data_IF_968202517705
#
_entry.id   IF_968202517705
#
_cell.length_a   1.000
_cell.length_b   1.000
_cell.length_c   1.000
_cell.angle_alpha   90.00
_cell.angle_beta   90.00
_cell.angle_gamma   90.00
#
_symmetry.space_group_name_H-M   'P 1'
#
loop_
_entity.id
_entity.type
_entity.pdbx_description
1 polymer ?
#
# COMPACT_ATOMS: atom_id res chain seq x y z
N UNK A 1 15.73 -10.39 -12.50
CA UNK A 1 16.74 -9.55 -13.99
C UNK A 1 15.55 -8.31 -14.14
N UNK A 2 15.87 -7.92 -14.70
CA UNK A 2 15.67 -6.17 -15.62
C UNK A 2 14.43 -6.70 -16.35
N UNK A 3 13.37 -6.42 -16.81
CA UNK A 3 12.24 -7.47 -17.88
C UNK A 3 11.46 -6.64 -18.15
N UNK A 4 12.36 -5.99 -19.64
CA UNK A 4 11.15 -4.90 -20.36
C UNK A 4 9.41 -5.38 -20.68
N UNK A 5 8.35 -4.71 -20.31
CA UNK A 5 7.27 -4.77 -20.92
C UNK A 5 6.82 -4.00 -22.03
N UNK A 6 7.92 -3.52 -22.81
CA UNK A 6 7.59 -3.30 -24.03
C UNK A 6 7.07 -3.72 -24.86
N UNK A 7 7.78 -5.34 -24.91
CA UNK A 7 7.21 -6.13 -25.86
C UNK A 7 6.44 -7.26 -25.36
N UNK A 8 6.00 -7.77 -26.21
CA UNK A 8 5.04 -9.50 -25.90
C UNK A 8 3.51 -8.85 -25.46
N UNK A 9 3.04 -10.08 -25.12
CA UNK A 9 1.59 -9.70 -24.89
C UNK A 9 1.01 -9.44 -23.29
N UNK A 10 0.40 -8.12 -23.51
CA UNK A 10 0.47 -7.44 -22.31
C UNK A 10 -0.26 -7.82 -21.31
N UNK A 11 -1.37 -8.64 -21.30
CA UNK A 11 -1.66 -9.27 -19.99
C UNK A 11 -1.04 -10.41 -20.01
N UNK A 12 -0.08 -11.09 -20.52
CA UNK A 12 0.83 -12.12 -20.05
C UNK A 12 1.83 -11.39 -18.83
N UNK A 13 2.63 -10.46 -19.26
CA UNK A 13 2.98 -9.71 -18.78
C UNK A 13 2.96 -9.09 -17.78
N UNK A 14 1.54 -8.11 -17.18
CA UNK A 14 0.92 -8.31 -16.26
C UNK A 14 0.82 -9.14 -15.41
N UNK A 15 0.35 -10.37 -15.78
CA UNK A 15 0.44 -11.46 -14.92
C UNK A 15 1.37 -11.85 -14.18
N UNK A 16 2.54 -12.20 -14.98
CA UNK A 16 3.57 -12.76 -14.70
C UNK A 16 4.29 -11.30 -13.49
N UNK A 17 4.45 -10.40 -13.85
CA UNK A 17 4.66 -9.64 -12.66
C UNK A 17 3.46 -9.36 -11.25
N UNK A 18 2.68 -9.50 -11.82
CA UNK A 18 1.77 -9.23 -10.64
C UNK A 18 1.75 -10.31 -9.41
N UNK A 19 2.16 -11.43 -10.04
CA UNK A 19 2.09 -12.87 -9.31
C UNK A 19 3.13 -12.53 -8.43
N UNK A 20 4.65 -12.28 -8.52
CA UNK A 20 5.04 -12.37 -7.80
C UNK A 20 4.63 -10.80 -6.27
N UNK A 21 4.53 -9.93 -6.71
CA UNK A 21 3.68 -8.95 -5.87
C UNK A 21 2.29 -9.36 -5.21
N UNK A 22 1.51 -10.57 -5.54
CA UNK A 22 0.53 -10.87 -4.99
C UNK A 22 0.86 -11.85 -3.73
N UNK A 23 1.90 -12.50 -3.93
CA UNK A 23 2.89 -13.25 -3.19
C UNK A 23 3.26 -12.90 -1.79
N UNK A 24 3.96 -11.65 -2.44
CA UNK A 24 4.37 -10.62 -1.35
C UNK A 24 3.43 -9.90 -0.55
N UNK A 25 2.37 -9.65 -0.52
CA UNK A 25 1.24 -8.97 0.22
C UNK A 25 0.79 -9.81 0.24
N UNK A 26 0.38 -11.38 0.12
CA UNK A 26 -0.49 -12.32 0.65
C UNK A 26 0.98 -12.66 2.19
N UNK A 27 1.85 -12.69 2.18
CA UNK A 27 2.76 -12.86 2.92
C UNK A 27 2.96 -12.23 4.10
N UNK A 28 3.15 -10.43 3.58
CA UNK A 28 3.02 -9.28 4.54
C UNK A 28 1.55 -9.42 5.46
N UNK A 29 0.56 -10.00 4.86
CA UNK A 29 -0.93 -9.68 5.80
C UNK A 29 -0.48 -11.28 6.44
N UNK A 30 0.27 -12.41 6.04
CA UNK A 30 -0.09 -13.51 7.02
C UNK A 30 1.34 -13.35 8.21
N UNK A 31 2.28 -12.27 8.14
CA UNK A 31 2.98 -12.38 8.61
C UNK A 31 3.07 -11.20 10.14
N UNK A 32 2.28 -10.28 9.51
CA UNK A 32 1.05 -9.25 10.42
C UNK A 32 0.17 -9.46 11.43
N UNK A 33 -0.16 -10.80 10.61
CA UNK A 33 -1.19 -11.56 11.60
C UNK A 33 0.02 -12.58 12.71
N UNK A 34 0.71 -13.39 12.24
CA UNK A 34 2.03 -13.64 13.57
C UNK A 34 2.58 -12.91 14.33
N UNK A 35 2.88 -11.85 13.71
CA UNK A 35 2.93 -11.09 14.89
C UNK A 35 2.64 -9.99 16.06
N UNK A 36 1.41 -10.18 15.47
CA UNK A 36 0.27 -9.80 16.26
C UNK A 36 0.01 -11.22 17.29
N UNK A 37 0.10 -12.40 16.94
CA UNK A 37 -0.69 -13.02 17.81
C UNK A 37 0.88 -13.10 18.63
N UNK A 38 1.99 -13.50 18.21
CA UNK A 38 3.51 -13.70 19.24
C UNK A 38 3.08 -12.61 20.35
N UNK A 39 3.19 -11.13 20.04
CA UNK A 39 2.61 -10.28 20.99
C UNK A 39 1.37 -10.58 22.14
N UNK A 40 0.48 -10.71 21.54
CA UNK A 40 -0.81 -11.26 22.42
C UNK A 40 -0.27 -12.55 23.18
N UNK A 41 -0.39 -13.30 22.65
CA UNK A 41 0.08 -14.43 23.91
C UNK A 41 1.01 -14.54 24.23
N UNK A 42 2.42 -13.97 24.06
CA UNK A 42 3.59 -13.59 25.12
C UNK A 42 3.41 -13.03 26.38
N UNK A 43 3.39 -11.69 25.65
CA UNK A 43 3.11 -9.91 26.37
C UNK A 43 1.80 -9.76 26.90
N UNK A 44 0.56 -10.43 26.43
CA UNK A 44 -0.44 -10.31 26.79
C UNK A 44 -1.40 -9.49 26.46
N UNK A 45 -2.96 -9.23 26.66
CA UNK A 45 -3.46 -7.98 26.17
C UNK A 45 -3.52 -6.46 26.00
N UNK A 46 -2.77 -6.20 26.92
CA UNK A 46 -2.20 -4.63 27.46
C UNK A 46 -1.37 -4.39 26.11
N UNK A 47 -0.26 -5.67 25.81
CA UNK A 47 0.62 -4.90 24.87
C UNK A 47 -0.19 -5.23 23.45
N UNK A 48 -0.62 -6.15 22.92
CA UNK A 48 -1.29 -6.37 21.55
C UNK A 48 -2.13 -5.22 21.50
N UNK A 49 -3.07 -4.45 22.48
CA UNK A 49 -3.53 -3.17 22.75
C UNK A 49 -2.99 -1.87 22.18
N UNK A 50 -1.69 -1.86 22.79
CA UNK A 50 -0.55 -1.02 22.93
C UNK A 50 -0.32 -1.01 21.83
N UNK A 51 0.20 -2.17 20.91
CA UNK A 51 0.67 -2.56 19.24
C UNK A 51 -0.09 -1.87 18.34
N UNK A 52 -1.68 -2.41 18.42
CA UNK A 52 -3.04 -1.96 18.12
C UNK A 52 -3.26 -0.42 17.99
N UNK A 53 -3.51 0.31 19.22
CA UNK A 53 -3.47 1.86 19.14
C UNK A 53 -2.46 2.37 18.28
N UNK A 54 -1.35 1.89 17.95
CA UNK A 54 -0.19 2.53 16.65
C UNK A 54 -0.32 2.32 15.78
N UNK A 55 -1.71 1.71 15.44
CA UNK A 55 -1.79 1.30 13.71
C UNK A 55 -2.03 1.59 12.86
N UNK A 56 -2.78 3.09 13.61
CA UNK A 56 -3.99 3.60 12.41
C UNK A 56 -2.53 4.64 12.25
N UNK A 57 -1.99 4.96 13.26
CA UNK A 57 -0.62 6.16 12.71
C UNK A 57 0.32 5.63 12.06
N UNK A 58 0.89 4.28 12.29
CA UNK A 58 1.96 3.58 11.19
C UNK A 58 1.23 3.42 9.71
N UNK A 59 -0.11 2.99 9.76
CA UNK A 59 -0.71 3.45 8.34
C UNK A 59 -0.64 4.78 7.34
N UNK A 60 -0.79 5.99 8.71
CA UNK A 60 -0.64 6.99 7.88
C UNK A 60 0.61 7.57 7.76
N UNK A 61 1.45 7.44 8.18
CA UNK A 61 2.76 7.81 8.26
C UNK A 61 3.60 6.57 7.37
N UNK A 62 3.93 5.77 7.40
CA UNK A 62 4.11 4.68 6.70
C UNK A 62 3.65 4.43 5.01
N UNK A 63 2.08 4.38 5.14
CA UNK A 63 1.65 4.71 3.78
C UNK A 63 1.97 6.23 2.81
N UNK A 64 2.75 7.27 3.64
CA UNK A 64 2.88 8.09 3.03
C UNK A 64 4.34 7.88 2.33
N UNK A 65 4.77 7.67 3.82
CA UNK A 65 6.47 7.34 2.55
C UNK A 65 6.37 6.15 1.58
N UNK A 66 5.69 4.90 2.16
CA UNK A 66 5.83 4.21 0.82
C UNK A 66 5.26 4.63 -0.30
N UNK A 67 3.84 5.79 -0.84
CA UNK A 67 3.48 6.07 -1.39
C UNK A 67 4.58 7.18 -2.57
N UNK A 68 5.68 7.79 -1.51
CA UNK A 68 6.51 8.78 -1.64
C UNK A 68 7.21 7.61 -3.11
N UNK A 69 7.42 6.42 -2.11
CA UNK A 69 8.65 5.85 -2.85
C UNK A 69 7.89 5.08 -4.16
N UNK A 70 6.81 4.70 -3.97
CA UNK A 70 5.76 3.89 -5.37
C UNK A 70 5.98 4.93 -6.53
N UNK A 71 5.77 6.30 -6.14
CA UNK A 71 5.37 7.96 -6.97
C UNK A 71 6.99 7.96 -7.64
N UNK A 72 7.81 7.82 -7.29
CA UNK A 72 9.55 7.52 -7.57
C UNK A 72 9.82 6.74 -8.07
N UNK A 73 9.18 5.57 -8.59
CA UNK A 73 9.52 4.69 -9.63
C UNK A 73 8.55 5.01 -10.64
N UNK A 74 7.63 5.91 -10.76
CA UNK A 74 6.96 6.52 -11.89
C UNK A 74 7.75 6.74 -13.35
N UNK A 75 8.66 7.92 -12.92
CA UNK A 75 9.79 8.83 -13.94
C UNK A 75 11.14 7.41 -13.86
N UNK A 76 11.38 6.53 -13.48
CA UNK A 76 12.73 5.55 -13.52
C UNK A 76 11.43 4.49 -14.62
N UNK A 77 10.29 3.84 -14.06
CA UNK A 77 9.74 3.23 -15.27
C UNK A 77 9.88 3.78 -16.50
N UNK A 78 9.40 5.17 -17.13
CA UNK A 78 9.46 6.09 -18.12
C UNK A 78 10.52 5.44 -18.75
N UNK A 79 11.68 6.26 -17.88
CA UNK A 79 13.04 6.29 -18.68
C UNK A 79 13.57 4.97 -18.94
N UNK A 80 13.42 3.50 -18.42
CA UNK A 80 13.26 2.00 -18.75
C UNK A 80 12.98 2.18 -19.78
N UNK A 81 12.04 2.65 -20.13
CA UNK A 81 10.68 1.86 -21.47
C UNK A 81 11.24 2.48 -22.70
N UNK A 82 11.56 3.78 -22.16
CA UNK A 82 12.30 4.92 -23.68
C UNK A 82 13.42 4.25 -23.49
N UNK A 83 14.49 3.56 -22.75
CA UNK A 83 15.86 2.60 -23.45
C UNK A 83 16.56 3.97 -23.10
N UNK A 84 16.55 5.21 -22.19
CA UNK A 84 17.36 6.00 -21.79
C UNK A 84 17.62 5.61 -20.23
N UNK A 85 19.04 4.92 -20.46
CA UNK A 85 19.95 4.76 -19.22
C UNK A 85 20.02 5.60 -18.47
N UNK A 86 21.02 6.55 -18.70
CA UNK A 86 21.05 7.58 -17.89
C UNK A 86 20.54 8.77 -17.34
N UNK A 87 19.06 8.93 -18.24
CA UNK A 87 18.12 9.69 -17.55
C UNK A 87 17.65 9.39 -16.44
N UNK A 88 17.38 7.51 -16.78
CA UNK A 88 16.88 6.40 -15.63
C UNK A 88 18.25 6.34 -14.56
N UNK A 89 19.07 6.28 -14.44
CA UNK A 89 20.26 6.75 -12.92
C UNK A 89 19.75 7.82 -12.91
N UNK A 90 20.27 9.17 -13.91
CA UNK A 90 19.85 10.22 -12.73
C UNK A 90 18.31 10.24 -11.58
N UNK A 91 17.88 9.98 -12.32
CA UNK A 91 16.27 9.44 -11.72
C UNK A 91 16.52 8.70 -10.61
N UNK A 92 16.94 7.39 -10.25
CA UNK A 92 17.12 6.39 -9.12
C UNK A 92 18.59 7.25 -8.24
N UNK A 93 19.41 7.99 -8.39
CA UNK A 93 20.05 8.97 -8.05
C UNK A 93 19.37 10.01 -6.87
N UNK A 94 18.73 11.19 -7.88
CA UNK A 94 17.95 12.19 -7.13
C UNK A 94 16.85 11.21 -6.23
N UNK A 95 16.15 10.09 -6.66
CA UNK A 95 15.05 9.57 -6.03
C UNK A 95 15.49 9.04 -4.71
N UNK A 96 16.79 8.83 -4.87
CA UNK A 96 17.46 7.64 -3.63
C UNK A 96 17.70 9.20 -2.45
N UNK A 97 18.40 10.26 -2.80
CA UNK A 97 18.90 11.58 -2.12
C UNK A 97 17.41 12.31 -1.37
N UNK A 98 16.28 12.27 -2.49
CA UNK A 98 14.97 12.46 -1.79
C UNK A 98 14.28 11.59 -0.73
N UNK A 99 14.72 10.55 -1.06
CA UNK A 99 13.98 9.33 -0.03
C UNK A 99 15.00 9.60 1.51
N UNK A 100 16.06 9.69 1.26
CA UNK A 100 17.12 9.83 2.55
C UNK A 100 16.75 10.87 3.08
N UNK A 101 16.12 12.06 2.52
CA UNK A 101 15.62 13.59 2.79
C UNK A 101 14.18 13.36 3.85
N UNK A 102 13.68 12.70 3.08
CA UNK A 102 11.78 12.41 3.55
C UNK A 102 12.09 11.57 4.88
N UNK A 103 12.74 10.71 4.76
CA UNK A 103 13.38 9.83 5.91
C UNK A 103 14.01 10.41 7.10
N UNK A 104 14.42 11.34 6.88
CA UNK A 104 15.12 12.12 8.02
C UNK A 104 14.24 12.75 8.50
N UNK A 105 13.23 13.59 7.65
CA UNK A 105 12.66 14.93 8.75
C UNK A 105 11.33 14.45 8.63
N UNK A 106 10.90 12.90 8.13
CA UNK A 106 9.47 11.99 8.79
C UNK A 106 9.71 11.55 10.29
N UNK A 107 11.14 11.09 10.17
CA UNK A 107 11.95 10.55 11.48
C UNK A 107 12.06 11.41 12.45
N UNK A 108 12.56 12.13 12.49
CA UNK A 108 12.80 13.23 13.29
C UNK A 108 11.49 14.25 13.99
N UNK A 109 10.55 14.69 13.00
CA UNK A 109 9.13 14.67 13.36
C UNK A 109 8.60 13.85 14.08
N UNK A 110 8.14 12.52 13.54
CA UNK A 110 7.37 11.71 13.96
C UNK A 110 7.83 10.98 15.76
N UNK A 111 9.41 11.47 15.48
CA UNK A 111 9.73 10.77 17.21
C UNK A 111 9.85 12.12 18.25
N UNK A 112 9.83 13.14 17.63
CA UNK A 112 10.10 14.40 18.90
C UNK A 112 8.48 14.51 18.72
N UNK A 113 7.67 14.58 18.27
CA UNK A 113 5.65 14.47 18.45
C UNK A 113 5.39 13.03 18.94
N UNK A 114 6.16 12.52 18.87
CA UNK A 114 5.35 10.71 19.56
C UNK A 114 4.50 10.72 20.42
N UNK A 115 4.72 11.39 21.60
CA UNK A 115 4.07 11.55 22.76
C UNK A 115 2.58 12.65 22.06
N UNK A 116 2.94 13.60 21.81
CA UNK A 116 1.85 14.55 21.49
C UNK A 116 0.69 13.49 20.21
N UNK A 117 1.55 12.76 19.80
CA UNK A 117 0.43 11.83 18.56
C UNK A 117 -0.23 10.69 19.21
N UNK A 118 0.44 10.37 20.52
CA UNK A 118 -0.44 9.54 21.51
C UNK A 118 -1.28 9.81 22.19
N UNK A 119 -1.44 11.31 22.79
CA UNK A 119 -1.82 11.78 23.26
C UNK A 119 -3.45 12.19 22.89
N UNK A 120 -3.19 12.46 20.78
CA UNK A 120 -4.15 12.98 20.50
C UNK A 120 -5.24 11.87 19.99
N UNK A 121 -4.48 10.68 19.58
CA UNK A 121 -5.08 9.38 19.99
C UNK A 121 -6.21 9.07 20.89
N UNK A 122 -5.93 9.52 22.19
CA UNK A 122 -6.23 9.37 23.48
C UNK A 122 -5.86 7.96 23.86
N UNK A 123 -4.95 7.68 23.63
CA UNK A 123 -4.20 6.28 23.75
C UNK A 123 -4.72 5.91 25.90
N UNK A 124 -4.90 4.78 25.99
CA UNK A 124 -5.32 4.60 27.67
C UNK A 124 -3.98 4.83 28.57
N UNK A 125 -3.86 5.39 29.73
CA UNK A 125 -2.69 5.53 30.22
C UNK A 125 -2.19 4.37 30.50
N UNK A 126 -3.15 3.02 30.89
CA UNK A 126 -2.57 1.79 31.06
C UNK A 126 -1.94 0.77 30.11
N UNK A 127 -1.97 1.46 28.68
CA UNK A 127 -1.07 0.75 27.62
C UNK A 127 -0.77 1.92 27.25
N UNK A 128 -0.19 3.07 27.69
CA UNK A 128 0.33 4.42 27.10
C UNK A 128 2.01 3.86 27.10
N UNK A 129 2.89 3.55 28.00
CA UNK A 129 4.04 3.19 27.97
C UNK A 129 4.78 2.09 26.83
N UNK A 130 3.31 1.02 26.82
CA UNK A 130 3.90 -0.02 25.93
C UNK A 130 3.18 0.60 24.20
N UNK A 131 2.36 1.32 23.90
CA UNK A 131 2.22 2.15 22.90
C UNK A 131 3.32 3.16 22.40
N UNK A 132 3.85 3.77 23.75
CA UNK A 132 5.17 4.80 23.53
C UNK A 132 6.43 3.80 22.63
N UNK A 133 6.69 2.84 23.21
CA UNK A 133 7.96 2.04 23.40
C UNK A 133 7.88 0.96 22.31
N UNK A 134 6.90 1.27 21.52
CA UNK A 134 6.49 0.75 20.58
C UNK A 134 6.47 1.25 19.08
N UNK A 135 5.85 2.30 19.03
CA UNK A 135 5.81 3.30 18.23
C UNK A 135 7.55 4.44 17.79
N UNK A 136 7.90 4.77 18.65
CA UNK A 136 9.48 5.16 18.81
C UNK A 136 9.88 4.91 17.94
N UNK A 137 10.34 3.26 18.51
CA UNK A 137 11.09 2.40 17.70
C UNK A 137 10.84 2.19 16.36
N UNK A 138 9.26 2.23 15.87
CA UNK A 138 9.02 2.27 14.60
C UNK A 138 9.31 3.63 13.76
N UNK A 139 9.39 4.53 14.60
CA UNK A 139 9.82 5.93 14.06
C UNK A 139 10.84 6.05 13.62
N UNK A 140 11.89 5.49 14.42
CA UNK A 140 13.65 5.99 14.23
C UNK A 140 13.90 4.57 12.90
N UNK A 141 13.13 3.70 13.16
CA UNK A 141 13.05 2.40 12.37
C UNK A 141 12.71 2.93 10.67
N UNK A 142 12.35 4.40 10.20
CA UNK A 142 11.50 4.72 9.00
C UNK A 142 12.72 4.53 8.39
N UNK A 143 13.98 4.98 8.28
CA UNK A 143 15.08 5.28 6.91
C UNK A 143 15.15 4.10 6.55
N UNK A 144 15.34 2.53 7.33
CA UNK A 144 15.54 1.25 7.25
C UNK A 144 13.97 0.96 6.04
N UNK A 145 12.82 1.12 6.79
CA UNK A 145 11.73 0.80 5.93
C UNK A 145 11.61 1.26 4.30
N UNK A 146 12.13 3.09 4.13
CA UNK A 146 11.97 3.81 3.13
C UNK A 146 12.66 3.04 2.88
N UNK A 147 14.14 2.93 2.61
CA UNK A 147 15.21 2.18 1.75
C UNK A 147 15.18 0.68 1.39
N UNK A 148 14.15 -0.15 2.28
CA UNK A 148 13.60 -1.57 1.51
C UNK A 148 12.50 -0.77 0.64
N UNK A 149 11.81 0.10 0.67
CA UNK A 149 10.43 0.38 0.05
C UNK A 149 10.76 0.69 -1.17
N UNK A 150 11.97 1.68 -1.49
CA UNK A 150 12.54 2.63 -2.68
C UNK A 150 12.96 1.94 -3.65
N UNK A 151 13.93 1.27 -2.86
CA UNK A 151 14.73 -0.05 -3.78
C UNK A 151 13.97 -0.94 -4.44
N UNK A 152 12.85 -1.34 -3.52
CA UNK A 152 12.02 -2.28 -4.23
C UNK A 152 10.86 -1.64 -5.43
N UNK A 153 10.76 -0.32 -5.07
CA UNK A 153 9.64 0.54 -6.06
C UNK A 153 10.63 0.87 -7.41
N UNK A 154 12.14 0.71 -7.24
CA UNK A 154 13.25 1.35 -8.00
C UNK A 154 13.25 -0.13 -9.06
N UNK A 155 13.38 -1.55 -8.56
CA UNK A 155 13.34 -2.49 -9.07
C UNK A 155 12.21 -2.92 -9.75
N UNK A 156 11.40 -2.64 -9.28
CA UNK A 156 9.69 -3.39 -9.62
C UNK A 156 9.52 -2.21 -11.22
N UNK A 157 10.28 -0.71 -10.84
CA UNK A 157 10.02 -0.06 -12.60
C UNK A 157 11.28 -1.05 -13.48
N UNK A 158 11.73 -1.17 -12.92
CA UNK A 158 12.66 -2.17 -14.32
C UNK A 158 11.83 -3.69 -14.30
N UNK A 159 10.63 -3.84 -14.10
CA UNK A 159 10.00 -5.15 -14.42
C UNK A 159 10.23 -6.29 -13.64
N UNK A 160 11.18 -6.13 -12.40
CA UNK A 160 11.39 -6.96 -11.49
C UNK A 160 10.65 -7.13 -10.32
N UNK A 161 9.79 -7.88 -10.59
CA UNK A 161 8.80 -7.89 -8.83
C UNK A 161 9.27 -9.22 -8.18
N UNK A 162 10.30 -10.13 -8.87
CA UNK A 162 10.55 -11.25 -8.08
C UNK A 162 11.55 -11.14 -6.78
N UNK A 163 12.40 -10.54 -7.26
CA UNK A 163 13.74 -10.30 -6.42
C UNK A 163 13.14 -9.58 -4.89
N UNK A 164 12.54 -8.42 -5.41
CA UNK A 164 11.97 -7.61 -3.97
C UNK A 164 10.93 -8.82 -3.11
N UNK A 165 10.62 -10.06 -3.99
CA UNK A 165 9.39 -10.40 -3.22
C UNK A 165 9.88 -11.87 -2.53
N UNK A 166 11.41 -12.03 -3.03
CA UNK A 166 12.10 -13.37 -2.09
C UNK A 166 12.90 -12.53 -0.97
N UNK A 167 13.11 -11.03 -1.11
CA UNK A 167 13.88 -10.78 0.09
C UNK A 167 12.87 -10.40 1.07
N UNK A 168 11.68 -9.58 0.48
CA UNK A 168 10.25 -9.86 1.79
C UNK A 168 10.40 -10.83 2.14
N UNK A 169 10.47 -12.45 1.83
CA UNK A 169 9.97 -13.45 2.09
C UNK A 169 10.97 -13.79 3.03
N UNK A 170 11.84 -13.72 3.10
CA UNK A 170 13.49 -13.95 3.47
C UNK A 170 13.51 -12.85 5.03
N UNK A 171 13.16 -11.79 4.49
CA UNK A 171 12.90 -10.71 6.06
C UNK A 171 11.01 -10.90 6.76
N UNK A 172 10.24 -11.93 6.09
CA UNK A 172 9.43 -12.29 6.77
C UNK A 172 9.58 -13.50 8.43
N UNK A 173 10.45 -14.35 7.22
CA UNK A 173 10.76 -15.58 8.43
C UNK A 173 12.12 -14.85 9.47
N UNK A 174 12.78 -13.78 8.60
CA UNK A 174 13.84 -13.17 9.87
C UNK A 174 12.90 -12.72 11.06
N UNK A 175 11.93 -12.43 10.48
CA UNK A 175 11.00 -11.11 11.63
C UNK A 175 10.51 -12.22 12.88
N UNK A 176 9.70 -13.24 12.46
CA UNK A 176 9.03 -14.36 12.82
C UNK A 176 10.62 -14.81 14.32
N UNK A 177 11.32 -15.56 13.44
CA UNK A 177 12.31 -15.36 14.50
C UNK A 177 13.02 -14.03 15.85
N UNK A 178 13.24 -13.23 14.50
CA UNK A 178 13.71 -11.96 16.06
C UNK A 178 12.66 -11.87 16.92
N UNK A 179 11.57 -11.75 16.30
CA UNK A 179 10.60 -11.74 17.45
C UNK A 179 10.64 -12.15 18.55
N UNK A 180 10.64 -13.43 18.12
CA UNK A 180 10.50 -14.64 19.27
C UNK A 180 11.69 -14.37 20.50
N UNK A 181 12.79 -14.08 19.70
CA UNK A 181 14.57 -13.81 20.28
C UNK A 181 14.37 -12.75 20.92
N UNK A 182 13.71 -11.76 20.62
CA UNK A 182 13.67 -10.12 21.28
C UNK A 182 12.69 -10.14 22.32
N UNK A 183 11.69 -11.15 22.19
CA UNK A 183 10.53 -11.11 23.39
C UNK A 183 10.79 -12.33 24.63
N UNK A 184 11.02 -13.79 24.07
CA UNK A 184 11.51 -14.84 24.93
C UNK A 184 12.64 -14.33 25.12
N UNK A 185 13.84 -14.19 24.84
CA UNK A 185 15.25 -14.51 25.42
C UNK A 185 15.56 -12.97 26.18
N UNK A 186 15.20 -12.08 24.95
CA UNK A 186 15.80 -10.68 25.84
C UNK A 186 14.73 -9.99 26.66
N UNK A 187 13.48 -10.58 26.58
CA UNK A 187 12.15 -9.69 27.41
C UNK A 187 12.29 -8.36 26.73
N UNK A 188 12.35 -7.75 26.00
CA UNK A 188 12.28 -6.48 25.26
C UNK A 188 10.86 -6.13 25.38
N UNK A 189 9.89 -6.73 25.96
CA UNK A 189 8.06 -6.47 25.60
C UNK A 189 7.91 -5.41 24.24
N UNK A 190 7.35 -4.71 24.28
CA UNK A 190 6.46 -4.06 22.79
C UNK A 190 7.70 -3.38 21.99
N UNK A 191 8.96 -3.22 22.68
CA UNK A 191 10.08 -2.58 22.04
C UNK A 191 11.21 -3.52 21.01
N UNK A 192 10.70 -4.93 21.32
CA UNK A 192 11.65 -5.71 21.23
C UNK A 192 10.74 -6.18 20.01
N UNK A 193 9.30 -6.25 19.51
CA UNK A 193 8.94 -6.50 18.40
C UNK A 193 8.99 -5.08 17.26
N UNK A 194 9.01 -4.28 18.08
CA UNK A 194 9.18 -3.05 17.10
C UNK A 194 10.61 -2.95 15.94
N UNK A 195 11.83 -3.63 17.22
CA UNK A 195 13.27 -3.81 16.57
C UNK A 195 13.54 -4.82 15.83
N UNK A 196 12.56 -6.10 16.22
CA UNK A 196 12.59 -7.06 14.94
C UNK A 196 11.75 -6.77 13.66
N UNK A 197 11.15 -6.08 13.55
CA UNK A 197 10.11 -5.35 12.53
C UNK A 197 11.31 -4.72 11.95
N UNK A 198 12.08 -3.86 12.69
CA UNK A 198 13.28 -2.77 11.37
C UNK A 198 14.23 -4.05 11.41
N UNK A 199 14.65 -4.37 11.99
CA UNK A 199 15.69 -5.18 12.10
C UNK A 199 15.82 -5.78 10.38
N UNK A 200 14.29 -6.70 10.11
CA UNK A 200 13.79 -7.23 9.46
C UNK A 200 14.07 -6.82 7.81
N UNK A 201 13.12 -5.59 7.73
CA UNK A 201 13.58 -4.22 7.26
C UNK A 201 14.69 -3.58 6.62
N UNK A 202 15.56 -3.59 7.64
CA UNK A 202 17.05 -3.13 7.37
C UNK A 202 17.54 -4.38 6.29
N UNK A 203 17.86 -5.59 7.07
CA UNK A 203 18.13 -6.34 6.28
C UNK A 203 17.86 -6.64 5.05
N UNK A 204 16.39 -6.43 4.67
CA UNK A 204 15.97 -6.37 3.47
C UNK A 204 16.49 -5.59 2.28
N UNK A 205 16.76 -4.35 2.83
CA UNK A 205 16.92 -2.87 1.96
C UNK A 205 18.58 -3.29 1.67
N UNK A 206 19.19 -3.72 2.59
CA UNK A 206 20.93 -4.32 2.79
C UNK A 206 20.81 -5.24 1.82
N UNK A 207 19.98 -6.23 1.52
CA UNK A 207 19.72 -7.58 0.69
C UNK A 207 19.92 -6.82 -0.94
N UNK A 208 19.02 -5.67 -1.20
CA UNK A 208 18.10 -5.50 -2.45
C UNK A 208 19.30 -4.49 -2.39
N UNK A 209 20.21 -4.02 -1.64
CA UNK A 209 21.01 -2.88 -2.35
C UNK A 209 22.08 -3.77 -3.09
N UNK A 210 22.82 -4.44 -2.33
CA UNK A 210 24.15 -5.86 -2.15
C UNK A 210 23.37 -6.00 -3.98
N UNK A 211 22.13 -6.72 -3.90
CA UNK A 211 21.83 -7.00 -5.30
C UNK A 211 21.85 -6.28 -6.25
N UNK A 212 21.63 -5.28 -6.54
CA UNK A 212 21.26 -4.24 -6.99
C UNK A 212 22.78 -3.80 -7.90
N UNK A 213 23.53 -3.44 -6.70
CA UNK A 213 25.22 -3.02 -7.01
C UNK A 213 25.75 -4.53 -7.73
N UNK A 214 25.62 -5.46 -7.44
CA UNK A 214 26.30 -6.87 -7.92
C UNK A 214 25.30 -7.38 -8.86
N UNK A 215 24.00 -7.42 -9.56
CA UNK A 215 23.40 -8.39 -10.56
C UNK A 215 23.07 -7.26 -11.10
N UNK A 216 22.27 -5.85 -11.03
CA UNK A 216 21.59 -5.34 -11.82
C UNK A 216 22.83 -3.85 -12.41
N UNK A 217 23.17 -4.40 -13.93
CA UNK A 217 24.50 -3.50 -14.12
C UNK A 217 23.66 -2.51 -14.68
N UNK A 218 22.62 -1.96 -15.39
CA UNK A 218 22.05 -1.16 -16.19
C UNK A 218 21.98 -0.15 -14.57
N UNK A 219 21.60 -0.14 -13.60
CA UNK A 219 21.83 0.73 -12.41
C UNK A 219 22.88 1.26 -11.54
N UNK A 220 24.33 0.88 -12.52
CA UNK A 220 25.54 1.15 -11.59
C UNK A 220 25.66 2.76 -12.35
N UNK A 221 25.33 3.48 -11.18
CA UNK A 221 25.27 4.92 -11.39
C UNK A 221 27.50 5.04 -12.12
N UNK A 222 27.40 6.03 -12.90
CA UNK A 222 28.28 6.90 -13.24
C UNK A 222 28.22 8.28 -12.62
N UNK A 223 29.56 8.88 -12.55
CA UNK A 223 29.78 10.08 -12.33
C UNK A 223 28.88 11.24 -12.58
N UNK A 224 28.94 11.22 -14.06
CA UNK A 224 27.64 11.85 -14.35
C UNK A 224 26.25 11.92 -14.30
N UNK A 225 25.83 10.84 -13.62
CA UNK A 225 24.53 10.12 -13.12
C UNK A 225 24.48 10.92 -11.59
N UNK A 226 25.60 11.19 -10.60
CA UNK A 226 25.16 11.82 -9.77
C UNK A 226 25.21 13.11 -9.37
N UNK A 227 24.50 13.64 -10.45
CA UNK A 227 24.25 15.37 -10.03
C UNK A 227 22.85 15.47 -9.60
N UNK A 228 22.70 16.29 -8.74
CA UNK A 228 21.89 16.74 -8.38
C UNK A 228 20.85 17.61 -9.53
N UNK A 229 19.67 17.03 -10.00
CA UNK A 229 19.26 18.29 -11.42
C UNK A 229 17.88 18.39 -10.95
N UNK A 230 17.63 19.89 -10.63
CA UNK A 230 16.73 20.41 -10.14
C UNK A 230 14.90 20.08 -10.69
N UNK A 231 15.04 19.92 -12.31
CA UNK A 231 13.89 19.34 -13.03
C UNK A 231 13.47 17.82 -12.34
N UNK A 232 14.57 16.99 -12.43
CA UNK A 232 14.35 15.44 -11.96
C UNK A 232 13.96 15.49 -10.27
N UNK A 233 14.33 16.05 -9.55
CA UNK A 233 13.79 16.90 -8.09
C UNK A 233 12.17 17.25 -8.34
N UNK A 234 12.02 18.09 -8.74
CA UNK A 234 10.66 18.66 -9.11
C UNK A 234 10.17 17.45 -9.64
N UNK A 235 10.28 16.50 -10.66
CA UNK A 235 9.51 15.69 -11.55
C UNK A 235 8.93 14.61 -10.32
N UNK A 236 10.13 14.29 -9.84
CA UNK A 236 9.87 13.21 -8.93
C UNK A 236 8.66 13.89 -7.74
N UNK A 237 9.15 14.98 -7.17
CA UNK A 237 7.80 15.58 -5.78
C UNK A 237 7.08 15.41 -6.12
N UNK A 238 6.35 16.06 -7.62
CA UNK A 238 5.07 16.18 -8.38
C UNK A 238 4.76 15.07 -8.44
N UNK A 239 5.29 14.02 -8.11
CA UNK A 239 4.70 11.91 -8.66
C UNK A 239 4.56 11.68 -7.08
N UNK A 240 5.55 11.44 -6.33
CA UNK A 240 5.94 11.27 -4.69
C UNK A 240 5.06 11.87 -3.62
N UNK A 241 5.07 13.13 -3.99
CA UNK A 241 4.40 13.93 -2.65
C UNK A 241 2.74 13.57 -2.96
N UNK A 242 1.75 13.70 -3.99
CA UNK A 242 0.79 13.54 -4.30
C UNK A 242 0.05 11.96 -3.76
N UNK A 243 0.89 10.75 -4.39
CA UNK A 243 0.86 9.40 -4.45
C UNK A 243 0.95 8.99 -2.72
N UNK A 244 1.49 9.93 -2.17
CA UNK A 244 2.07 9.49 -0.55
C UNK A 244 0.97 10.02 0.23
N UNK A 245 0.08 10.84 -0.16
CA UNK A 245 -1.13 12.24 0.32
C UNK A 245 -2.29 11.26 0.11
N UNK A 246 -2.50 10.73 -0.94
CA UNK A 246 -3.43 9.99 -1.30
C UNK A 246 -3.74 8.59 -0.42
N UNK A 247 -2.31 8.07 0.25
CA UNK A 247 -2.60 6.59 1.19
C UNK A 247 -2.88 7.62 2.23
N UNK A 248 -1.94 8.32 2.68
CA UNK A 248 -2.64 9.05 4.28
C UNK A 248 -4.19 9.57 4.14
N UNK A 249 -4.55 10.39 2.97
CA UNK A 249 -6.12 10.86 3.06
C UNK A 249 -6.80 9.74 3.18
N UNK A 250 -6.62 8.59 2.31
CA UNK A 250 -7.17 7.37 2.02
C UNK A 250 -7.31 6.86 3.79
N UNK A 251 -6.19 6.58 4.58
CA UNK A 251 -6.15 6.20 6.05
C UNK A 251 -7.06 6.76 7.08
N UNK A 252 -7.05 8.44 6.75
CA UNK A 252 -7.85 9.61 7.39
C UNK A 252 -9.40 8.69 7.25
N UNK A 253 -9.74 8.88 6.09
CA UNK A 253 -11.35 8.31 5.80
C UNK A 253 -11.33 6.98 6.72
N UNK A 254 -10.86 6.19 6.70
CA UNK A 254 -10.97 4.77 7.41
C UNK A 254 -10.77 4.84 9.21
N UNK A 255 -9.82 5.97 9.87
CA UNK A 255 -10.11 6.34 10.31
C UNK A 255 -11.72 6.58 11.27
N UNK A 256 -11.94 7.72 10.27
CA UNK A 256 -13.18 7.74 10.88
C UNK A 256 -14.19 7.35 10.57
N UNK A 257 -14.38 5.87 9.74
CA UNK A 257 -15.14 5.16 9.64
C UNK A 257 -15.11 4.18 11.03
N UNK A 258 -13.63 3.83 11.08
CA UNK A 258 -13.38 2.90 12.45
C UNK A 258 -13.94 3.33 13.86
N UNK A 259 -13.90 4.70 13.95
CA UNK A 259 -13.71 5.74 15.14
C UNK A 259 -15.56 5.65 15.13
N UNK A 260 -16.52 5.88 14.10
CA UNK A 260 -18.18 5.86 14.35
C UNK A 260 -18.66 4.59 14.14
N UNK A 261 -17.63 3.48 14.02
CA UNK A 261 -18.25 2.01 14.23
C UNK A 261 -18.17 1.67 15.29
N UNK A 262 -17.40 2.29 16.17
CA UNK A 262 -16.76 1.75 17.73
C UNK A 262 -18.04 2.14 18.50
N UNK A 263 -18.59 3.28 18.12
CA UNK A 263 -19.90 4.05 19.00
C UNK A 263 -21.13 2.82 18.91
N UNK A 264 -20.77 2.12 17.85
CA UNK A 264 -21.80 1.04 17.71
C UNK A 264 -21.81 -0.36 19.38
N UNK A 265 -20.90 -0.43 19.63
CA UNK A 265 -20.86 -1.28 20.30
C UNK A 265 -20.19 -2.57 19.98
N UNK A 266 -19.42 -3.14 20.90
CA UNK A 266 -18.69 -4.61 21.49
C UNK A 266 -18.82 -5.51 19.82
N UNK A 267 -20.49 -5.99 19.77
CA UNK A 267 -20.12 -6.88 18.44
C UNK A 267 -19.90 -6.61 17.39
N UNK A 268 -20.35 -5.09 16.82
CA UNK A 268 -20.13 -4.63 16.21
C UNK A 268 -18.55 -4.27 15.33
N UNK A 269 -18.26 -3.99 16.34
CA UNK A 269 -16.52 -3.83 16.29
C UNK A 269 -15.82 -4.94 15.94
N UNK A 270 -16.59 -5.89 16.29
CA UNK A 270 -15.66 -7.26 16.46
C UNK A 270 -15.86 -8.08 15.19
N UNK A 271 -17.51 -8.07 14.68
CA UNK A 271 -17.91 -8.47 13.57
C UNK A 271 -17.30 -7.40 12.51
N UNK A 272 -16.69 -5.93 12.11
CA UNK A 272 -16.27 -5.40 11.43
C UNK A 272 -14.72 -5.86 11.68
N UNK A 273 -14.15 -5.41 12.36
CA UNK A 273 -12.67 -6.46 12.59
C UNK A 273 -12.49 -7.69 11.73
N UNK A 274 -13.16 -8.52 11.78
CA UNK A 274 -13.08 -9.75 10.97
C UNK A 274 -13.38 -9.78 10.08
N UNK A 275 -14.28 -8.51 9.36
CA UNK A 275 -14.81 -8.45 7.68
C UNK A 275 -13.38 -7.50 7.32
N UNK A 276 -13.38 -6.74 8.25
CA UNK A 276 -11.53 -5.94 7.69
C UNK A 276 -10.18 -6.81 7.34
N UNK A 277 -10.03 -8.26 8.42
CA UNK A 277 -8.68 -8.77 7.80
C UNK A 277 -9.21 -9.54 6.53
N UNK A 278 -10.35 -10.49 6.43
CA UNK A 278 -11.14 -11.39 4.92
C UNK A 278 -10.38 -9.52 3.99
N UNK A 279 -11.47 -8.33 4.17
CA UNK A 279 -11.01 -7.91 2.81
C UNK A 279 -9.64 -7.40 3.12
N UNK A 280 -8.54 -7.38 3.49
CA UNK A 280 -7.15 -7.27 3.55
C UNK A 280 -6.51 -8.24 2.58
N UNK A 281 -6.68 -9.68 3.01
CA UNK A 281 -6.49 -10.57 2.15
C UNK A 281 -7.21 -10.46 0.65
N UNK A 282 -8.00 -10.10 0.40
CA UNK A 282 -8.75 -10.26 -1.13
C UNK A 282 -8.60 -8.64 -1.54
N UNK A 283 -8.13 -8.00 -1.24
CA UNK A 283 -7.43 -6.49 -1.68
C UNK A 283 -5.93 -6.53 -2.64
N UNK A 284 -4.98 -7.64 -1.94
CA UNK A 284 -3.81 -8.53 -2.52
C UNK A 284 -3.62 -8.41 -3.64
N UNK A 285 -4.80 -9.21 -4.84
CA UNK A 285 -4.88 -8.80 -5.74
C UNK A 285 -4.79 -8.11 -7.04
N UNK A 286 -5.55 -6.78 -6.32
CA UNK A 286 -6.18 -5.86 -6.85
C UNK A 286 -4.67 -4.73 -7.02
N UNK A 287 -4.39 -4.68 -5.48
CA UNK A 287 -3.01 -3.92 -5.79
C UNK A 287 -1.86 -4.58 -6.04
N UNK A 288 -1.65 -5.66 -6.58
CA UNK A 288 -0.32 -6.42 -7.33
C UNK A 288 -0.94 -6.47 -8.46
N UNK A 289 -2.10 -6.28 -8.86
CA UNK A 289 -2.52 -6.21 -10.79
C UNK A 289 -2.30 -4.84 -11.22
N UNK A 290 -2.86 -3.83 -10.17
CA UNK A 290 -2.99 -2.57 -10.64
C UNK A 290 -1.53 -1.85 -10.38
N UNK A 291 -0.68 -2.43 -9.61
CA UNK A 291 1.16 -1.63 -10.06
C UNK A 291 1.50 -2.47 -10.99
N UNK A 292 1.11 -3.39 -11.42
CA UNK A 292 1.56 -4.33 -12.91
C UNK A 292 1.22 -3.31 -13.92
N UNK A 293 0.08 -3.25 -13.99
CA UNK A 293 -0.90 -1.83 -15.16
C UNK A 293 -0.47 -0.49 -15.00
N UNK A 294 0.59 -0.12 -13.65
CA UNK A 294 1.01 1.59 -13.64
C UNK A 294 2.35 1.44 -14.43
N UNK A 295 3.05 0.09 -13.50
CA UNK A 295 4.52 0.23 -14.84
C UNK A 295 4.18 -0.15 -15.88
N UNK A 296 3.71 -1.42 -16.18
CA UNK A 296 3.28 -1.56 -17.72
C UNK A 296 3.00 -0.44 -18.16
N UNK A 297 1.97 0.80 -17.96
CA UNK A 297 1.69 1.99 -18.96
C UNK A 297 3.03 2.98 -19.10
N UNK A 298 3.36 3.07 -17.57
CA UNK A 298 4.26 3.73 -17.55
C UNK A 298 5.81 3.33 -18.38
N UNK A 299 6.36 2.36 -18.52
CA UNK A 299 7.41 1.61 -19.86
C UNK A 299 6.97 1.93 -21.41
N UNK A 300 5.79 1.62 -21.31
CA UNK A 300 4.64 2.02 -22.73
C UNK A 300 4.68 3.65 -23.01
N UNK A 301 4.86 4.23 -21.99
CA UNK A 301 4.77 5.61 -22.04
C UNK A 301 6.12 5.98 -22.62
N UNK A 302 6.93 5.72 -22.10
CA UNK A 302 8.41 6.06 -22.11
C UNK A 302 8.82 5.43 -23.72
N UNK A 303 8.55 4.39 -23.76
CA UNK A 303 8.62 3.46 -25.64
C UNK A 303 7.90 4.23 -26.42
N UNK A 304 7.12 5.23 -25.99
CA UNK A 304 6.33 5.68 -27.10
C UNK A 304 4.65 4.95 -27.89
N UNK A 305 4.39 3.77 -26.76
CA UNK A 305 3.82 2.67 -27.41
C UNK A 305 2.50 2.98 -27.34
N UNK A 306 1.55 3.77 -27.99
CA UNK A 306 0.43 4.86 -27.79
C UNK A 306 -1.00 3.35 -27.31
N UNK A 307 -0.81 2.36 -28.25
CA UNK A 307 -1.81 1.26 -28.58
C UNK A 307 -1.98 0.26 -27.38
N UNK A 308 -0.30 -0.10 -26.75
CA UNK A 308 -0.14 -0.74 -25.81
C UNK A 308 -0.42 -0.19 -24.52
N UNK A 309 -0.69 1.34 -24.29
CA UNK A 309 -1.30 1.94 -23.25
C UNK A 309 -2.77 1.42 -22.66
N UNK A 310 -3.45 1.66 -24.04
CA UNK A 310 -4.81 1.79 -24.23
C UNK A 310 -5.52 -0.22 -23.94
N UNK A 311 -4.31 -0.87 -24.27
CA UNK A 311 -4.93 -2.20 -24.66
C UNK A 311 -4.27 -2.81 -22.84
N UNK A 312 -3.24 -2.65 -22.32
CA UNK A 312 -2.82 -3.14 -21.03
C UNK A 312 -3.88 -2.03 -20.27
N UNK A 313 -4.02 -1.07 -19.98
CA UNK A 313 -5.62 -0.41 -19.47
C UNK A 313 -7.14 -1.44 -19.36
N UNK A 314 -7.43 -1.65 -20.58
CA UNK A 314 -8.53 -2.21 -20.94
C UNK A 314 -8.27 -3.56 -20.07
N UNK A 315 -7.54 -4.34 -20.69
CA UNK A 315 -7.19 -5.62 -20.27
C UNK A 315 -6.78 -5.53 -18.70
N UNK A 316 -6.05 -5.03 -18.09
CA UNK A 316 -6.34 -4.63 -16.60
C UNK A 316 -7.62 -4.29 -15.89
N UNK A 317 -8.26 -3.56 -16.19
CA UNK A 317 -10.03 -3.25 -15.80
C UNK A 317 -10.59 -4.71 -15.61
N UNK A 318 -10.58 -5.50 -16.81
CA UNK A 318 -11.42 -6.86 -17.30
C UNK A 318 -11.02 -7.57 -16.39
N UNK A 319 -9.67 -7.88 -16.17
CA UNK A 319 -9.34 -8.66 -15.25
C UNK A 319 -9.50 -8.54 -13.65
N UNK A 320 -9.26 -7.41 -13.27
CA UNK A 320 -9.87 -6.64 -11.89
C UNK A 320 -11.32 -6.65 -11.53
N UNK A 321 -12.03 -6.40 -12.73
CA UNK A 321 -13.64 -6.38 -12.29
C UNK A 321 -14.04 -8.21 -12.42
N UNK A 322 -13.68 -8.60 -13.76
CA UNK A 322 -13.49 -10.47 -13.31
C UNK A 322 -13.41 -11.01 -11.93
N UNK A 323 -11.94 -10.51 -11.67
CA UNK A 323 -11.84 -10.95 -9.89
C UNK A 323 -12.93 -10.40 -9.07
N UNK A 324 -13.32 -8.99 -9.01
CA UNK A 324 -13.75 -8.40 -8.26
C UNK A 324 -15.57 -8.83 -8.04
N UNK A 325 -16.04 -9.54 -9.30
CA UNK A 325 -17.33 -10.36 -9.46
C UNK A 325 -16.91 -11.93 -9.04
N UNK A 326 -15.70 -12.29 -8.59
CA UNK A 326 -15.69 -13.68 -8.43
C UNK A 326 -15.52 -13.41 -7.24
N UNK A 327 -14.63 -12.37 -6.14
CA UNK A 327 -14.47 -12.20 -4.53
C UNK A 327 -15.58 -11.79 -4.39
N UNK A 328 -16.39 -10.72 -4.91
CA UNK A 328 -17.17 -10.68 -4.68
C UNK A 328 -18.89 -11.77 -4.30
N UNK A 329 -19.00 -12.58 -5.04
CA UNK A 329 -19.66 -13.68 -4.66
C UNK A 329 -19.00 -14.77 -3.48
N UNK A 330 -18.14 -14.74 -3.93
CA UNK A 330 -17.59 -15.58 -2.32
C UNK A 330 -17.63 -14.90 -1.02
N UNK A 331 -17.66 -13.59 -0.74
CA UNK A 331 -18.07 -13.13 -0.17
C UNK A 331 -19.14 -13.18 0.37
N UNK A 332 -20.15 -13.16 -0.81
CA UNK A 332 -21.60 -13.08 -0.65
C UNK A 332 -22.16 -14.17 -0.01
N UNK A 333 -22.10 -15.41 -0.50
CA UNK A 333 -21.71 -16.85 -0.46
C UNK A 333 -21.70 -17.24 1.22
N UNK A 334 -20.30 -17.49 1.16
CA UNK A 334 -18.99 -17.72 2.48
C UNK A 334 -18.88 -16.86 3.25
N UNK A 335 -19.37 -15.41 2.96
CA UNK A 335 -18.97 -14.47 4.20
C UNK A 335 -19.20 -15.31 5.70
N UNK A 336 -19.95 -15.66 6.17
CA UNK A 336 -19.97 -16.03 7.37
C UNK A 336 -19.27 -17.10 7.64
N UNK A 337 -18.90 -18.13 6.72
CA UNK A 337 -18.09 -19.57 7.13
C UNK A 337 -16.61 -18.95 7.23
N UNK A 338 -16.06 -17.78 6.00
CA UNK A 338 -14.83 -16.82 5.91
C UNK A 338 -14.54 -16.13 7.57
N UNK A 339 -15.65 -15.42 8.20
CA UNK A 339 -15.30 -14.96 9.16
C UNK A 339 -15.34 -15.95 10.55
N UNK A 340 -15.60 -17.14 10.12
CA UNK A 340 -15.24 -18.43 11.16
C UNK A 340 -13.59 -18.68 11.61
N UNK A 341 -13.10 -18.02 10.32
CA UNK A 341 -11.47 -18.39 10.25
C UNK A 341 -10.90 -17.34 11.89
N UNK A 342 -11.68 -16.06 11.76
CA UNK A 342 -11.49 -15.54 13.08
C UNK A 342 -12.15 -15.24 14.72
N UNK A 343 -13.60 -15.61 14.05
CA UNK A 343 -14.01 -15.06 15.33
C UNK A 343 -14.94 -16.71 15.49
N UNK A 344 -14.92 -17.22 16.68
CA UNK A 344 -15.56 -18.23 17.60
C UNK A 344 -16.86 -18.76 16.96
N UNK A 345 -17.27 -19.79 16.81
CA UNK A 345 -18.33 -20.02 16.49
C UNK A 345 -19.79 -20.33 17.30
N UNK A 346 -19.33 -19.78 18.19
CA UNK A 346 -20.94 -19.59 19.29
C UNK A 346 -21.00 -18.22 19.66
N UNK A 347 -20.33 -17.05 19.00
CA UNK A 347 -20.30 -15.84 18.63
C UNK A 347 -21.25 -15.37 17.35
N UNK A 348 -22.59 -16.10 17.18
CA UNK A 348 -23.24 -15.71 16.46
C UNK A 348 -23.55 -14.27 16.23
N UNK A 349 -23.71 -13.36 17.12
CA UNK A 349 -24.32 -11.49 16.76
C UNK A 349 -22.53 -11.05 15.84
N UNK A 350 -22.10 -11.78 16.32
CA UNK A 350 -20.31 -11.24 16.01
C UNK A 350 -20.20 -11.78 14.14
N UNK A 351 -20.57 -12.83 14.05
CA UNK A 351 -20.54 -13.90 12.81
C UNK A 351 -21.52 -13.15 11.84
N UNK A 352 -22.88 -12.84 12.52
CA UNK A 352 -23.60 -12.25 11.42
C UNK A 352 -23.29 -10.67 11.16
N UNK A 353 -22.57 -10.20 12.01
CA UNK A 353 -22.55 -8.50 11.74
C UNK A 353 -21.48 -8.97 10.52
N UNK A 354 -20.19 -9.79 10.66
CA UNK A 354 -18.99 -9.94 9.93
C UNK A 354 -19.96 -10.48 8.33
N UNK A 355 -20.68 -11.50 8.40
CA UNK A 355 -21.24 -11.63 7.39
C UNK A 355 -22.08 -10.30 6.62
N UNK A 356 -22.92 -10.07 7.13
CA UNK A 356 -23.23 -8.67 6.42
C UNK A 356 -22.57 -7.78 5.78
N UNK A 357 -21.46 -7.25 6.67
CA UNK A 357 -20.42 -6.65 6.23
C UNK A 357 -19.93 -7.07 4.60
N UNK A 358 -19.56 -8.15 4.61
CA UNK A 358 -19.15 -8.80 3.58
C UNK A 358 -19.80 -9.13 2.70
N UNK A 359 -21.32 -9.27 2.49
CA UNK A 359 -22.58 -9.37 1.45
C UNK A 359 -22.62 -7.82 1.15
N UNK A 360 -22.40 -6.87 2.01
CA UNK A 360 -22.44 -5.93 1.30
C UNK A 360 -21.35 -4.90 0.91
N UNK A 361 -19.77 -5.79 0.90
CA UNK A 361 -19.15 -4.99 0.12
C UNK A 361 -19.06 -6.31 -0.98
N UNK A 362 -19.61 -7.23 -1.36
CA UNK A 362 -19.28 -8.25 -2.21
C UNK A 362 -20.43 -8.00 -3.54
N UNK A 363 -21.00 -7.08 -3.41
CA UNK A 363 -22.04 -6.37 -3.92
C UNK A 363 -21.34 -5.32 -5.08
N UNK A 364 -20.53 -4.75 -4.85
CA UNK A 364 -19.78 -3.56 -5.32
C UNK A 364 -18.17 -3.89 -4.94
N UNK A 365 -17.72 -4.98 -5.35
CA UNK A 365 -15.80 -5.34 -5.21
C UNK A 365 -15.62 -5.40 -6.21
N UNK A 366 -16.23 -5.29 -7.50
CA UNK A 366 -15.85 -5.07 -9.11
C UNK A 366 -15.60 -3.93 -9.03
N UNK A 367 -16.32 -2.52 -8.06
CA UNK A 367 -16.23 -1.02 -8.49
C UNK A 367 -14.41 -0.68 -8.07
N UNK A 368 -14.11 -1.60 -6.95
CA UNK A 368 -12.91 -1.45 -6.77
C UNK A 368 -12.00 -1.44 -7.00
N UNK A 369 -12.31 -2.54 -8.33
CA UNK A 369 -11.21 -2.79 -8.92
C UNK A 369 -10.84 -2.14 -9.96
N UNK A 370 -12.10 -1.39 -10.75
CA UNK A 370 -11.74 -0.62 -11.49
C UNK A 370 -10.77 0.77 -10.42
N UNK A 371 -11.25 1.29 -9.45
CA UNK A 371 -10.70 2.25 -9.20
C UNK A 371 -9.45 2.27 -8.88
N UNK A 372 -9.03 0.85 -8.55
CA UNK A 372 -7.77 0.70 -7.98
C UNK A 372 -6.59 0.76 -9.42
N UNK A 373 -7.04 0.34 -10.17
CA UNK A 373 -6.29 -0.16 -11.78
C UNK A 373 -6.32 1.13 -12.10
N UNK A 374 -7.17 2.23 -12.45
CA UNK A 374 -7.62 3.63 -13.29
C UNK A 374 -6.53 4.21 -12.45
N UNK A 375 -6.47 4.54 -11.25
CA UNK A 375 -6.11 5.29 -10.09
C UNK A 375 -4.11 5.15 -10.25
N UNK A 376 -3.81 4.04 -9.84
CA UNK A 376 -2.45 3.06 -10.49
C UNK A 376 -2.04 4.00 -11.85
N UNK A 377 -2.76 3.58 -12.93
CA UNK A 377 -2.52 3.66 -14.28
C UNK A 377 -2.46 5.60 -14.43
N UNK A 378 -3.30 6.27 -13.81
CA UNK A 378 -2.83 8.05 -13.72
C UNK A 378 -1.91 7.82 -13.33
N UNK A 379 -1.43 7.39 -12.07
CA UNK A 379 -0.12 8.01 -11.51
C UNK A 379 0.73 6.99 -12.35
N UNK A 380 0.78 6.01 -13.06
CA UNK A 380 1.63 5.32 -13.92
C UNK A 380 2.20 6.15 -15.21
N UNK A 381 0.97 6.95 -16.13
CA UNK A 381 1.32 8.06 -16.78
C UNK A 381 1.95 9.03 -16.20
N UNK A 382 1.88 9.62 -15.01
CA UNK A 382 2.54 10.79 -14.14
C UNK A 382 2.11 11.70 -14.00
N UNK A 383 0.21 11.57 -13.84
CA UNK A 383 -0.73 12.61 -13.63
C UNK A 383 -1.32 11.99 -11.84
N UNK A 384 -0.15 11.80 -10.49
CA UNK A 384 -0.42 11.51 -9.63
C UNK A 384 -1.23 13.16 -9.06
N UNK A 385 -0.77 13.95 -8.82
CA UNK A 385 -1.76 15.26 -8.67
C UNK A 385 -3.26 15.02 -8.90
N UNK A 386 -3.82 14.47 -10.07
CA UNK A 386 -5.42 14.17 -10.55
C UNK A 386 -5.33 12.81 -9.35
N UNK A 387 -4.75 11.92 -9.90
CA UNK A 387 -4.90 10.43 -8.79
C UNK A 387 -5.66 10.99 -7.21
N UNK A 388 -4.51 11.83 -6.78
CA UNK A 388 -5.06 12.20 -5.10
C UNK A 388 -6.16 12.42 -4.76
N UNK A 389 -6.64 13.35 -5.63
CA UNK A 389 -8.87 13.90 -5.66
C UNK A 389 -9.64 12.54 -5.70
N UNK A 390 -8.75 11.13 -6.20
CA UNK A 390 -10.15 10.49 -5.69
C UNK A 390 -9.39 9.65 -4.79
N UNK A 391 -8.72 9.39 -3.81
CA UNK A 391 -8.61 9.50 -2.36
C UNK A 391 -9.03 10.26 -1.49
N UNK A 392 -9.25 11.67 -1.96
CA UNK A 392 -9.93 13.14 -1.28
C UNK A 392 -11.86 12.58 -1.44
N UNK A 393 -11.98 11.77 -2.64
CA UNK A 393 -13.56 11.56 -2.95
C UNK A 393 -13.53 10.55 -1.99
N UNK A 394 -12.42 9.21 -2.03
CA UNK A 394 -12.90 8.15 -0.88
C UNK A 394 -13.28 8.30 0.79
N UNK A 395 -12.13 9.49 1.11
CA UNK A 395 -12.19 10.18 2.54
C UNK A 395 -13.50 10.99 2.47
N UNK A 396 -13.90 11.88 1.67
CA UNK A 396 -15.41 12.50 2.39
C UNK A 396 -15.99 11.39 1.88
N UNK A 397 -17.02 10.60 0.91
CA UNK A 397 -17.97 9.88 0.98
C UNK A 397 -18.03 8.95 2.32
N UNK A 398 -16.66 8.53 3.13
CA UNK A 398 -16.16 7.50 4.46
C UNK A 398 -17.16 8.59 5.14
N UNK A 399 -16.58 10.00 5.32
CA UNK A 399 -16.93 11.10 6.21
C UNK A 399 -18.32 10.76 6.21
N UNK A 400 -18.69 11.09 5.17
CA UNK A 400 -20.45 11.46 5.07
C UNK A 400 -21.12 10.33 5.73
N UNK A 401 -21.18 9.23 5.23
CA UNK A 401 -21.83 8.00 5.13
C UNK A 401 -21.56 7.60 6.94
N UNK A 402 -20.20 7.22 7.36
CA UNK A 402 -20.00 7.32 8.80
C UNK A 402 -20.29 8.19 9.48
N UNK A 403 -20.95 9.75 8.99
CA UNK A 403 -21.13 10.38 10.50
C UNK A 403 -22.93 10.90 10.22
N UNK A 404 -22.77 10.81 8.88
CA UNK A 404 -24.29 11.82 8.48
C UNK A 404 -25.22 10.49 8.54
N UNK A 405 -24.78 9.36 8.47
CA UNK A 405 -25.90 8.28 8.55
C UNK A 405 -25.94 7.01 9.47
N UNK A 406 -24.72 6.81 10.28
CA UNK A 406 -24.79 6.17 11.27
C UNK A 406 -25.97 6.17 12.34
N UNK A 407 -26.12 7.82 12.92
CA UNK A 407 -27.45 7.33 13.59
C UNK A 407 -29.02 7.27 13.29
N UNK A 408 -29.06 6.92 11.98
CA UNK A 408 -30.18 6.67 11.05
C UNK A 408 -30.26 5.18 11.09
N UNK A 409 -29.40 4.48 10.62
CA UNK A 409 -29.01 3.28 9.96
C UNK A 409 -28.29 2.53 10.74
N UNK A 410 -27.44 2.83 11.47
CA UNK A 410 -26.54 2.16 12.40
C UNK A 410 -25.57 1.12 12.18
N UNK A 411 -25.09 0.09 12.00
CA UNK A 411 -24.40 -0.30 11.19
C UNK A 411 -23.91 -1.16 10.25
N UNK A 412 -25.96 -0.92 9.55
CA UNK A 412 -25.60 -0.81 7.56
C UNK A 412 -25.00 0.18 7.22
N UNK A 413 -25.01 1.62 7.66
CA UNK A 413 -24.18 2.44 7.08
C UNK A 413 -22.77 2.33 7.35
N UNK A 414 -21.94 1.86 8.38
CA UNK A 414 -20.66 1.59 8.62
C UNK A 414 -20.60 0.07 7.13
N UNK A 415 -21.41 -0.53 6.86
CA UNK A 415 -21.78 -1.18 6.07
C UNK A 415 -20.96 -1.44 4.35
N UNK A 416 -22.12 0.23 4.07
CA UNK A 416 -21.78 0.91 2.90
C UNK A 416 -20.67 1.98 2.30
N UNK A 417 -20.24 2.31 3.69
CA UNK A 417 -19.22 3.34 3.79
C UNK A 417 -17.94 3.24 2.79
N UNK A 418 -17.36 2.08 2.66
CA UNK A 418 -16.54 1.40 1.57
C UNK A 418 -16.83 1.84 -0.12
N UNK A 419 -18.07 1.25 0.25
CA UNK A 419 -18.71 0.63 -1.31
C UNK A 419 -18.86 2.30 -1.89
N UNK A 420 -19.68 3.13 -0.82
CA UNK A 420 -20.24 4.31 -1.36
C UNK A 420 -18.71 5.60 -1.82
N UNK A 421 -17.69 5.24 -0.88
CA UNK A 421 -16.64 5.70 -1.06
C UNK A 421 -15.67 5.11 -2.41
N UNK A 422 -15.55 3.52 -2.87
CA UNK A 422 -15.36 2.96 -4.16
C UNK A 422 -15.83 3.89 -5.15
N UNK A 423 -17.64 3.32 -5.06
CA UNK A 423 -18.18 3.71 -6.34
C UNK A 423 -18.19 5.29 -6.55
N UNK A 424 -18.26 6.23 -6.15
CA UNK A 424 -18.10 7.84 -6.12
C UNK A 424 -16.47 7.95 -6.59
N UNK A 425 -15.23 7.34 -6.20
CA UNK A 425 -14.18 7.45 -6.06
C UNK A 425 -14.02 6.97 -7.66
N UNK A 426 -14.55 5.90 -8.05
CA UNK A 426 -14.65 5.52 -9.07
C UNK A 426 -14.73 6.23 -10.64
N UNK A 427 -15.88 6.42 -10.18
CA UNK A 427 -17.25 7.93 -10.88
C UNK A 427 -15.68 9.04 -11.13
N UNK A 428 -15.42 9.63 -10.29
CA UNK A 428 -13.97 10.51 -10.47
C UNK A 428 -12.88 10.09 -11.61
N UNK A 429 -12.18 9.06 -10.72
CA UNK A 429 -10.91 8.34 -11.16
C UNK A 429 -10.93 7.52 -12.67
N UNK A 430 -12.06 6.94 -13.33
CA UNK A 430 -12.39 6.40 -14.54
C UNK A 430 -12.36 7.27 -15.54
N UNK A 431 -13.12 8.62 -15.81
CA UNK A 431 -12.97 9.16 -17.01
C UNK A 431 -11.82 10.01 -16.94
N UNK A 432 -10.99 10.34 -15.33
CA UNK A 432 -9.69 11.36 -15.57
C UNK A 432 -9.01 10.45 -15.74
N UNK A 433 -8.64 8.94 -15.81
CA UNK A 433 -7.68 7.99 -16.28
C UNK A 433 -8.14 7.93 -17.94
N UNK A 434 -8.99 8.05 -18.49
CA UNK A 434 -9.48 8.42 -19.78
C UNK A 434 -8.55 8.90 -20.61
N UNK A 435 -9.22 10.48 -20.08
CA UNK A 435 -8.71 11.60 -20.63
C UNK A 435 -7.08 12.03 -20.18
N UNK A 436 -6.60 11.50 -19.00
CA UNK A 436 -4.76 10.97 -18.93
C UNK A 436 -4.31 9.94 -20.10
N UNK A 437 -4.83 9.27 -20.36
CA UNK A 437 -4.50 8.30 -21.47
C UNK A 437 -4.74 8.70 -22.58
N UNK A 438 -5.87 9.26 -22.97
CA UNK A 438 -5.96 10.52 -24.68
C UNK A 438 -4.89 11.55 -24.49
N UNK A 439 -4.51 12.15 -23.55
CA UNK A 439 -3.63 13.30 -23.45
C UNK A 439 -2.25 12.40 -23.50
N UNK A 440 -1.92 12.05 -22.93
CA UNK A 440 -0.48 10.86 -23.12
C UNK A 440 -0.14 10.11 -24.63
N UNK A 441 -1.13 9.66 -25.24
CA UNK A 441 -1.39 9.35 -26.76
C UNK A 441 -1.20 10.44 -27.57
N UNK A 442 -1.62 11.43 -27.07
CA UNK A 442 -1.73 12.69 -28.37
C UNK A 442 -0.07 12.98 -28.15
N UNK A 443 0.30 13.23 -27.29
CA UNK A 443 2.26 13.27 -26.71
C UNK A 443 2.51 12.46 -27.49
N UNK A 444 2.76 11.22 -27.33
CA UNK A 444 3.47 10.17 -27.95
C UNK A 444 3.20 10.53 -29.35
N UNK A 445 2.31 10.72 -30.15
CA UNK A 445 1.95 11.16 -31.70
C UNK A 445 2.42 12.57 -32.21
N UNK A 446 2.35 13.27 -31.34
CA UNK A 446 3.38 14.59 -31.34
C UNK A 446 4.42 14.63 -31.45
N UNK A 447 5.31 13.89 -30.42
CA UNK A 447 6.74 13.56 -30.15
C UNK A 447 7.48 14.31 -29.17
N UNK A 448 6.26 14.34 -28.19
CA UNK A 448 6.79 15.59 -26.99
C UNK A 448 6.72 14.49 -25.96
N UNK A 449 7.07 13.38 -25.93
CA UNK A 449 6.87 12.64 -24.66
C UNK A 449 8.17 12.30 -23.79
#
# INVERSE_FOLDING_TARGET
MAKSMVSGKPLSLMLQFATPLLLGNLLQQTYNIIDAAIVGQILGDKALAGVGASSSIQFLVLGFCMGCCAGFGVPVAKYFGANNLHKMRKYIFNGAVLTGIIALIVTIVCSVCCNQILHLLSVPQDIYDKAYAYLIVIFLGIPFTLMYNYLSSVLRSLGDSRTPFVFLAFSAILNIFLDLFCIVVLKWDCAGAAIATITAQAVSGILCLVYIFKKVQIMHLEAEDREIEGSAVKELLVMGIPTGLQFSITAIGSMVMQSANNKLGSVYVSGFTAGMRIKQFTMCPFDAFATAASVFCSQNLGAGQAKRIKQGLWQAIAVAVGYGIVAGLVMIIFGRPLSMIFVKKSAVDVLDASAKYLRCMGCFYWSLGILNVARMVTQGLGYSGRAIFSGVTEMLARIIVSLGFVGTFGFTAICFADQTAWVTATVYILPTCLYCVKKSTAKIAAGTV
#
